data_IF_280007952531
#
_entry.id   IF_280007952531
#
_cell.length_a   1.000
_cell.length_b   1.000
_cell.length_c   1.000
_cell.angle_alpha   90.00
_cell.angle_beta   90.00
_cell.angle_gamma   90.00
#
_symmetry.space_group_name_H-M   'P 1'
#
loop_
_entity.id
_entity.type
_entity.pdbx_description
1 polymer ?
#
# COMPACT_ATOMS: atom_id res chain seq x y z
N UNK A 1 -8.79 23.08 -8.54
CA UNK A 1 -9.35 21.75 -9.61
C UNK A 1 -9.01 20.90 -8.49
N UNK A 2 -9.74 20.00 -7.93
CA UNK A 2 -9.12 18.21 -7.52
C UNK A 2 -8.58 17.60 -8.55
N UNK A 3 -7.44 16.93 -8.17
CA UNK A 3 -6.70 16.32 -8.75
C UNK A 3 -6.58 14.52 -8.17
N UNK A 4 -6.12 13.53 -9.27
CA UNK A 4 -6.02 12.82 -8.95
C UNK A 4 -4.49 12.22 -7.80
N UNK A 5 -4.13 12.20 -6.92
CA UNK A 5 -2.92 12.06 -5.64
C UNK A 5 -2.99 10.49 -5.86
N UNK A 6 -3.36 9.16 -5.71
CA UNK A 6 -3.19 7.96 -6.03
C UNK A 6 -4.17 7.31 -6.12
N UNK A 7 -3.61 5.63 -6.38
CA UNK A 7 -4.23 4.79 -6.53
C UNK A 7 -3.95 3.92 -5.46
N UNK A 8 -5.17 2.87 -4.89
CA UNK A 8 -4.52 2.00 -3.67
C UNK A 8 -5.29 1.02 -4.45
N UNK A 9 -4.07 -0.28 -3.87
CA UNK A 9 -4.11 -1.47 -3.70
C UNK A 9 -3.98 -2.49 -2.90
N UNK A 10 -5.48 -2.12 -1.95
CA UNK A 10 -5.25 -3.48 -1.00
C UNK A 10 -4.82 -4.83 -0.79
N UNK A 11 -4.37 -5.42 -0.16
CA UNK A 11 -3.85 -6.94 -0.16
C UNK A 11 -3.28 -6.81 1.25
N UNK A 12 -3.77 -8.78 1.67
CA UNK A 12 -3.12 -9.35 2.75
C UNK A 12 -1.70 -8.68 3.17
N UNK A 13 -1.05 -9.13 2.22
CA UNK A 13 0.91 -9.31 2.27
C UNK A 13 0.89 -8.45 1.14
N UNK A 14 1.70 -7.02 1.29
CA UNK A 14 2.45 -5.79 0.64
C UNK A 14 3.71 -7.31 -0.12
N UNK A 15 4.10 -7.43 0.33
CA UNK A 15 5.37 -8.46 -0.70
C UNK A 15 4.53 -8.98 -1.65
N UNK A 16 3.68 -9.59 -1.36
CA UNK A 16 2.93 -10.47 -2.64
C UNK A 16 2.03 -9.83 -3.12
N UNK A 17 1.88 -8.45 -2.84
CA UNK A 17 1.12 -7.56 -3.78
C UNK A 17 1.95 -6.61 -4.67
N UNK A 18 3.19 -6.57 -4.43
CA UNK A 18 4.57 -6.12 -4.66
C UNK A 18 4.94 -6.93 -6.19
N UNK A 19 5.12 -8.27 -5.37
CA UNK A 19 5.44 -9.62 -6.35
C UNK A 19 3.92 -9.20 -7.54
N UNK A 20 2.69 -9.29 -7.93
CA UNK A 20 1.94 -9.59 -8.21
C UNK A 20 2.16 -8.62 -9.48
N UNK A 21 2.22 -7.26 -8.60
CA UNK A 21 2.15 -5.95 -9.30
C UNK A 21 2.87 -5.98 -10.41
N UNK A 22 4.58 -5.97 -10.25
CA UNK A 22 5.64 -6.11 -10.63
C UNK A 22 5.30 -7.00 -11.99
N UNK A 23 5.30 -9.02 -11.46
CA UNK A 23 4.96 -9.43 -12.74
C UNK A 23 3.94 -9.00 -14.17
N UNK A 24 2.73 -8.43 -13.50
CA UNK A 24 1.77 -7.71 -14.26
C UNK A 24 2.12 -6.29 -14.72
N UNK A 25 3.62 -5.17 -14.99
CA UNK A 25 3.88 -4.35 -15.20
C UNK A 25 5.08 -4.31 -15.14
N UNK A 26 6.32 -5.10 -14.87
CA UNK A 26 7.20 -5.09 -15.41
C UNK A 26 7.98 -3.99 -14.31
N UNK A 27 6.83 -2.95 -13.50
CA UNK A 27 7.50 -2.31 -12.20
C UNK A 27 8.16 -2.74 -11.39
N UNK A 28 9.51 -1.94 -10.72
CA UNK A 28 9.76 -2.06 -9.48
C UNK A 28 9.76 -1.17 -8.39
N UNK A 29 8.63 -1.70 -7.05
CA UNK A 29 8.15 -0.40 -6.14
C UNK A 29 9.04 -0.34 -5.45
N UNK A 30 9.22 1.25 -4.86
CA UNK A 30 9.96 1.10 -3.67
C UNK A 30 9.30 1.18 -2.37
N UNK A 31 10.15 0.44 -1.75
CA UNK A 31 9.58 0.74 -0.03
C UNK A 31 9.04 2.25 -0.14
N UNK A 32 7.90 2.12 0.68
CA UNK A 32 7.31 3.20 1.28
C UNK A 32 7.78 3.50 2.78
N UNK A 33 6.58 2.57 3.66
CA UNK A 33 7.21 2.48 5.25
C UNK A 33 5.90 2.04 5.71
N UNK A 34 6.39 1.76 7.17
CA UNK A 34 5.03 1.57 8.54
C UNK A 34 4.25 2.93 7.92
N UNK A 35 3.16 2.76 8.22
CA UNK A 35 1.56 4.00 8.77
C UNK A 35 1.77 3.32 10.52
N UNK A 36 2.85 4.08 11.17
CA UNK A 36 2.68 3.90 12.79
C UNK A 36 1.23 4.10 13.32
N UNK A 37 1.29 3.01 13.96
CA UNK A 37 -0.04 3.32 15.40
C UNK A 37 -1.28 3.46 13.82
N UNK A 38 -1.32 3.00 12.86
CA UNK A 38 -2.52 2.49 12.33
C UNK A 38 -2.36 0.86 11.16
N UNK A 39 -1.01 0.10 11.77
CA UNK A 39 -1.11 -1.03 11.47
C UNK A 39 -0.98 -1.60 9.97
N UNK A 40 -0.49 -0.94 9.27
CA UNK A 40 -0.65 -0.99 7.87
C UNK A 40 1.03 -0.31 7.43
N UNK A 41 1.56 -1.32 6.56
CA UNK A 41 2.71 -0.56 5.69
C UNK A 41 2.79 -0.93 3.93
N UNK A 42 3.52 0.25 3.28
CA UNK A 42 3.27 0.19 1.87
C UNK A 42 4.49 -0.04 0.71
N UNK A 43 4.40 -0.05 -0.44
CA UNK A 43 5.03 0.03 -1.15
C UNK A 43 4.62 0.80 -2.33
N UNK A 44 5.38 1.89 -3.25
CA UNK A 44 5.18 2.82 -4.02
C UNK A 44 5.57 2.18 -5.55
N UNK A 45 4.66 2.62 -5.99
CA UNK A 45 5.32 2.81 -7.61
C UNK A 45 4.85 4.58 -8.13
N UNK A 46 5.48 5.40 -8.97
CA UNK A 46 5.20 6.70 -9.02
C UNK A 46 4.54 7.10 -10.68
N UNK A 47 3.82 7.36 -10.86
CA UNK A 47 3.21 7.46 -12.31
C UNK A 47 3.70 9.05 -12.89
N UNK A 48 4.00 10.03 -12.31
CA UNK A 48 4.68 11.20 -11.97
C UNK A 48 5.33 12.27 -10.49
N UNK A 49 5.44 13.35 -11.01
CA UNK A 49 6.17 14.11 -9.49
C UNK A 49 4.73 14.09 -8.35
N UNK A 50 3.76 13.92 -8.75
CA UNK A 50 2.83 14.29 -8.01
C UNK A 50 1.38 13.10 -7.68
N UNK A 51 1.67 12.25 -8.81
CA UNK A 51 0.88 10.84 -8.96
C UNK A 51 1.15 9.24 -8.42
N UNK A 52 0.93 8.62 -7.53
CA UNK A 52 1.65 7.50 -7.60
C UNK A 52 0.55 6.12 -7.25
N UNK A 53 0.94 5.29 -7.63
CA UNK A 53 0.43 3.80 -7.06
C UNK A 53 0.85 3.29 -5.58
N UNK A 54 0.08 2.87 -5.45
CA UNK A 54 0.30 2.37 -3.06
C UNK A 54 -0.38 1.11 -3.22
N UNK A 55 0.62 -0.04 -2.87
CA UNK A 55 0.20 -1.17 -2.71
C UNK A 55 0.70 -1.02 -1.44
N UNK A 56 -0.77 -1.79 -0.46
CA UNK A 56 -1.20 -1.48 0.92
C UNK A 56 -1.75 -2.77 1.32
N UNK A 57 -1.21 -3.10 2.58
CA UNK A 57 -1.41 -3.89 3.53
C UNK A 57 -1.26 -4.23 5.18
N UNK A 58 -1.39 -4.70 5.81
CA UNK A 58 -1.31 -5.01 6.93
C UNK A 58 0.13 -5.58 7.51
N UNK A 59 0.63 -4.11 8.70
CA UNK A 59 1.80 -4.64 8.66
C UNK A 59 1.92 -5.42 10.33
N UNK A 60 3.04 -6.12 10.26
CA UNK A 60 3.08 -7.64 10.63
C UNK A 60 4.05 -6.98 11.91
N UNK A 61 4.75 -6.11 11.86
CA UNK A 61 5.32 -5.67 12.79
C UNK A 61 4.90 -4.69 14.07
N UNK A 62 3.79 -4.25 13.62
CA UNK A 62 2.94 -3.19 14.64
C UNK A 62 2.21 -4.40 15.06
N UNK A 63 1.91 -3.42 16.76
CA UNK A 63 0.70 -4.02 17.20
C UNK A 63 -0.57 -4.18 16.58
N UNK A 64 -1.68 -4.51 17.36
CA UNK A 64 -3.18 -4.27 16.73
C UNK A 64 -3.59 -2.71 16.91
N UNK A 65 -4.10 -2.15 15.80
CA UNK A 65 -4.19 -0.97 15.79
C UNK A 65 -5.81 -0.82 16.55
N UNK A 66 -5.90 0.82 17.31
CA UNK A 66 -6.61 0.85 18.10
C UNK A 66 -8.11 1.51 17.47
N UNK A 67 -7.81 1.50 16.00
CA UNK A 67 -9.06 1.60 14.58
C UNK A 67 -8.86 0.36 13.79
N UNK A 68 -9.67 -0.16 12.87
CA UNK A 68 -9.89 -0.68 11.84
C UNK A 68 -8.60 -0.03 11.05
N UNK A 69 -7.68 -1.28 10.03
CA UNK A 69 -7.48 -0.71 9.13
C UNK A 69 -8.32 -0.01 8.24
N UNK A 70 -7.48 0.73 7.19
CA UNK A 70 -7.86 1.50 6.12
C UNK A 70 -8.04 0.63 4.99
N UNK A 71 -8.89 1.12 4.05
CA UNK A 71 -9.20 0.10 2.50
C UNK A 71 -9.77 -1.21 2.89
N UNK A 72 -10.53 -1.41 4.15
CA UNK A 72 -11.19 -2.65 4.28
C UNK A 72 -10.16 -4.05 4.17
N UNK A 73 -8.88 -3.64 4.80
CA UNK A 73 -7.71 -5.07 5.07
C UNK A 73 -8.45 -5.65 5.77
N UNK A 74 -9.23 -5.22 7.17
CA UNK A 74 -9.23 -6.03 7.98
C UNK A 74 -10.33 -7.32 7.50
N UNK A 75 -11.10 -6.90 6.33
CA UNK A 75 -11.91 -7.92 5.71
C UNK A 75 -11.45 -9.02 4.08
N UNK A 76 -10.50 -8.65 4.27
CA UNK A 76 -9.39 -9.69 3.04
C UNK A 76 -9.22 -10.80 3.07
#
# INVERSE_FOLDING_TARGET
>A
MAELDHIVFACPDVDEGTRIIHDLTGATAVVGGPHVGRGTHNTLLTFDDRTYFEIIGSDPDQPEPERARGFGLDDL
#
